data_IF_909745189443
#
_entry.id   IF_909745189443
#
_cell.length_a   1.000
_cell.length_b   1.000
_cell.length_c   1.000
_cell.angle_alpha   90.00
_cell.angle_beta   90.00
_cell.angle_gamma   90.00
#
_symmetry.space_group_name_H-M   'P 1'
#
loop_
_entity.id
_entity.type
_entity.pdbx_description
1 polymer ?
#
# COMPACT_ATOMS: atom_id res chain seq x y z
N UNK A 1 15.45 1.08 1.58
CA UNK A 1 14.73 0.73 2.89
C UNK A 1 13.49 0.80 2.54
N UNK A 2 12.54 -0.09 3.38
CA UNK A 2 11.03 0.03 3.48
C UNK A 2 10.64 0.67 4.47
N UNK A 3 9.70 1.70 4.39
CA UNK A 3 8.83 2.73 5.78
C UNK A 3 7.55 2.11 5.74
N UNK A 4 7.16 1.76 6.38
CA UNK A 4 5.75 1.51 6.71
C UNK A 4 5.03 2.09 7.39
N UNK A 5 3.78 2.66 6.74
CA UNK A 5 3.03 3.91 7.41
C UNK A 5 1.68 3.52 7.48
N UNK A 6 1.53 3.78 9.04
CA UNK A 6 0.12 2.96 9.37
C UNK A 6 -1.07 4.03 8.99
N UNK A 7 -1.88 4.09 7.87
CA UNK A 7 -2.91 5.20 8.19
C UNK A 7 -4.34 4.81 8.41
N UNK A 8 -4.71 5.89 9.80
CA UNK A 8 -5.83 6.24 10.94
C UNK A 8 -6.79 7.05 10.27
N UNK A 9 -6.76 7.92 9.51
CA UNK A 9 -7.76 8.10 8.54
C UNK A 9 -7.60 8.69 7.08
N UNK A 10 -8.54 9.16 6.13
CA UNK A 10 -8.61 9.54 4.70
C UNK A 10 -8.20 10.99 4.88
N UNK A 11 -8.21 11.69 5.66
CA UNK A 11 -7.23 12.78 5.56
C UNK A 11 -6.39 12.97 5.95
N UNK A 12 -5.63 11.87 6.92
CA UNK A 12 -3.96 12.07 6.98
C UNK A 12 -4.03 11.66 5.86
N UNK A 13 -4.05 10.35 5.12
CA UNK A 13 -3.50 9.88 4.11
C UNK A 13 -3.29 10.74 2.54
N UNK A 14 -4.25 10.82 2.16
CA UNK A 14 -4.37 12.45 1.24
C UNK A 14 -3.31 13.54 1.70
N UNK A 15 -3.13 13.67 2.52
CA UNK A 15 -2.33 14.80 3.21
C UNK A 15 -1.10 14.63 3.29
N UNK A 16 -0.32 13.13 3.76
CA UNK A 16 0.86 12.41 3.37
C UNK A 16 1.70 12.42 2.05
N UNK A 17 0.38 11.78 1.17
CA UNK A 17 0.66 11.50 -0.01
C UNK A 17 1.17 12.86 -0.55
N UNK A 18 0.41 13.46 -0.32
CA UNK A 18 0.83 15.54 -1.18
C UNK A 18 1.95 15.94 -0.32
N UNK A 19 2.38 15.35 0.74
CA UNK A 19 3.55 16.00 1.19
C UNK A 19 4.81 15.39 0.83
N UNK A 20 4.66 14.20 0.53
CA UNK A 20 5.71 13.25 0.44
C UNK A 20 6.28 13.66 -1.68
N UNK A 21 5.04 14.27 -1.73
CA UNK A 21 5.24 14.23 -3.45
C UNK A 21 5.95 13.14 -4.19
N UNK A 22 5.33 12.35 -4.02
CA UNK A 22 6.04 10.76 -5.00
C UNK A 22 5.09 10.02 -4.85
N UNK A 23 4.97 9.14 -5.70
CA UNK A 23 4.02 7.86 -5.99
C UNK A 23 3.89 7.13 -4.04
N UNK A 24 3.16 6.44 -4.48
CA UNK A 24 2.54 5.73 -3.05
C UNK A 24 2.42 4.83 -3.28
N UNK A 25 2.87 3.85 -2.73
CA UNK A 25 3.00 2.68 -2.75
C UNK A 25 1.76 2.05 -1.45
N UNK A 26 0.51 1.24 -1.44
CA UNK A 26 -0.83 0.84 -0.64
C UNK A 26 -1.03 -0.59 -0.37
N UNK A 27 -1.03 -0.52 0.86
CA UNK A 27 -1.44 -2.11 0.99
C UNK A 27 -2.79 -2.26 2.19
N UNK A 28 -3.86 -2.62 1.52
CA UNK A 28 -5.50 -2.73 2.24
C UNK A 28 -5.61 -4.21 3.02
N UNK A 29 -5.56 -3.91 3.91
CA UNK A 29 -5.96 -5.18 5.12
C UNK A 29 -6.83 -4.94 5.87
N UNK A 30 -7.17 -6.17 6.62
CA UNK A 30 -7.54 -5.98 7.62
C UNK A 30 -6.69 -7.27 9.26
N UNK A 31 -6.95 -6.74 10.35
CA UNK A 31 -6.44 -8.06 11.26
C UNK A 31 -6.92 -9.20 11.41
N UNK A 32 -8.01 -9.36 11.01
CA UNK A 32 -8.34 -10.67 10.66
C UNK A 32 -7.99 -12.01 9.70
N UNK A 33 -7.56 -10.85 8.87
CA UNK A 33 -7.20 -11.61 7.26
C UNK A 33 -5.98 -12.27 7.15
N UNK A 34 -5.81 -13.86 7.51
CA UNK A 34 -4.61 -14.39 7.49
C UNK A 34 -3.77 -14.27 5.94
N UNK A 35 -3.98 -14.33 5.07
CA UNK A 35 -3.19 -14.12 4.02
C UNK A 35 -2.86 -12.54 3.72
N UNK A 36 -3.33 -11.18 4.62
CA UNK A 36 -2.65 -10.29 5.06
C UNK A 36 -1.49 -10.50 6.18
N UNK A 37 -1.76 -10.92 7.02
CA UNK A 37 -0.85 -11.24 7.80
C UNK A 37 0.16 -11.89 7.76
N UNK A 38 0.38 -13.18 6.60
CA UNK A 38 1.74 -13.61 6.04
C UNK A 38 1.95 -12.50 4.85
N UNK A 39 1.64 -11.83 4.46
CA UNK A 39 2.00 -10.46 3.61
C UNK A 39 2.47 -9.50 4.35
N UNK A 40 2.15 -9.05 5.50
CA UNK A 40 3.03 -8.14 6.18
C UNK A 40 4.02 -8.29 7.31
N UNK A 41 3.91 -9.86 7.40
CA UNK A 41 5.22 -10.38 7.82
C UNK A 41 6.35 -10.62 7.15
N UNK A 42 5.82 -10.71 5.55
CA UNK A 42 7.40 -10.88 4.64
C UNK A 42 8.11 -9.67 4.47
N UNK A 43 6.71 -8.25 4.26
CA UNK A 43 7.51 -7.27 3.95
C UNK A 43 7.87 -6.30 5.29
N UNK A 44 7.59 -6.53 6.62
CA UNK A 44 8.26 -6.32 7.83
C UNK A 44 10.03 -6.59 7.40
N UNK A 45 9.85 -8.00 6.99
CA UNK A 45 11.91 -8.36 6.97
C UNK A 45 12.41 -8.02 5.64
N UNK A 46 11.81 -7.48 4.54
CA UNK A 46 12.38 -7.12 3.41
C UNK A 46 13.00 -5.31 3.43
N UNK A 47 13.75 -5.48 2.74
CA UNK A 47 14.02 -4.17 2.47
C UNK A 47 14.20 -4.12 0.90
N UNK A 48 14.15 -2.97 0.58
CA UNK A 48 14.23 -2.56 -0.90
C UNK A 48 15.66 -1.60 -1.13
N UNK A 49 16.65 -1.58 -2.14
CA UNK A 49 17.94 -0.90 -2.22
C UNK A 49 17.38 0.89 -2.20
N UNK A 50 16.24 1.11 -2.35
CA UNK A 50 15.82 3.02 -2.37
C UNK A 50 14.80 2.64 -1.28
N UNK A 51 14.53 3.75 -0.87
CA UNK A 51 13.61 4.37 0.04
C UNK A 51 12.45 4.46 -0.43
N UNK A 52 11.66 3.50 -0.09
CA UNK A 52 10.00 3.25 -0.22
C UNK A 52 9.16 3.56 0.74
N UNK A 53 7.84 4.42 0.82
CA UNK A 53 6.81 4.27 1.15
C UNK A 53 5.67 3.36 1.01
N UNK A 54 5.65 2.51 2.61
CA UNK A 54 4.63 1.41 2.39
C UNK A 54 3.30 2.51 2.85
N UNK A 55 2.01 2.60 2.41
CA UNK A 55 1.13 2.95 3.33
C UNK A 55 0.39 1.60 3.88
N UNK A 56 0.03 1.90 5.07
CA UNK A 56 -1.21 0.42 5.10
C UNK A 56 -2.04 1.03 5.57
N UNK A 57 -3.20 0.90 4.87
CA UNK A 57 -4.79 0.85 5.49
C UNK A 57 -5.66 -0.63 5.78
N UNK A 58 -6.16 -0.02 7.25
CA UNK A 58 -7.13 -1.35 7.65
C UNK A 58 -8.40 -0.76 7.14
N UNK A 59 -9.22 -1.73 6.47
CA UNK A 59 -10.19 -1.23 5.88
C UNK A 59 -11.43 -1.26 7.10
N UNK A 60 -11.18 -1.84 8.26
CA UNK A 60 -12.21 -1.86 9.17
C UNK A 60 -11.75 -0.51 9.78
N UNK A 61 -10.62 -0.02 9.89
CA UNK A 61 -10.86 1.29 10.70
C UNK A 61 -11.06 2.56 9.72
N UNK A 62 -10.21 2.64 8.33
CA UNK A 62 -10.67 3.62 7.03
C UNK A 62 -11.24 3.27 6.31
N UNK A 63 -12.87 2.61 6.43
CA UNK A 63 -13.14 1.94 5.35
C UNK A 63 -14.08 2.62 3.69
N UNK A 64 -13.96 4.16 4.25
CA UNK A 64 -13.79 4.89 3.27
C UNK A 64 -13.07 4.56 2.26
N UNK A 65 -11.75 4.55 2.59
CA UNK A 65 -10.54 4.30 1.34
C UNK A 65 -11.12 3.36 0.45
N UNK A 66 -11.30 2.05 1.44
CA UNK A 66 -11.74 0.99 0.68
C UNK A 66 -12.98 1.50 -0.41
N UNK A 67 -13.91 2.06 -0.04
CA UNK A 67 -14.87 2.29 -0.84
C UNK A 67 -14.57 2.82 -2.10
N UNK A 68 -13.42 4.15 -1.80
CA UNK A 68 -13.10 4.55 -3.04
C UNK A 68 -12.30 4.42 -3.99
N UNK A 69 -11.48 3.45 -3.46
CA UNK A 69 -10.76 2.79 -4.53
C UNK A 69 -10.99 1.08 -4.98
N UNK A 70 -12.72 1.07 -4.65
CA UNK A 70 -13.73 -0.32 -5.38
C UNK A 70 -12.86 -1.14 -4.66
N UNK A 71 -12.20 -1.20 -3.19
CA UNK A 71 -11.33 -2.22 -3.08
C UNK A 71 -12.35 -3.80 -2.43
N UNK A 72 -12.49 -4.50 -3.09
CA UNK A 72 -13.58 -5.58 -2.74
C UNK A 72 -13.14 -6.96 -1.95
N UNK A 73 -11.89 -7.34 -2.21
CA UNK A 73 -11.07 -7.98 -1.58
C UNK A 73 -9.60 -7.95 -0.88
N UNK A 74 -9.26 -8.18 -0.32
CA UNK A 74 -7.80 -8.17 0.98
C UNK A 74 -7.46 -9.32 0.88
N UNK A 75 -5.72 -9.79 0.93
CA UNK A 75 -5.18 -7.96 0.73
C UNK A 75 -5.30 -7.48 -0.67
N UNK A 76 -5.01 -6.33 -1.01
CA UNK A 76 -4.57 -5.48 -2.17
C UNK A 76 -3.55 -4.30 -2.15
N UNK A 77 -2.62 -4.52 -2.90
CA UNK A 77 -1.75 -3.56 -3.54
C UNK A 77 -2.32 -2.64 -4.25
N UNK A 78 -1.73 -1.31 -3.92
CA UNK A 78 -2.45 -0.49 -5.30
C UNK A 78 -0.77 1.03 -5.52
N UNK A 79 -1.17 1.10 -6.45
CA UNK A 79 0.29 2.49 -6.66
C UNK A 79 -0.89 3.33 -6.91
N UNK A 80 -0.60 4.83 -6.41
CA UNK A 80 -1.44 5.93 -6.23
C UNK A 80 -0.01 7.18 -6.58
N UNK A 81 -0.63 8.09 -7.28
CA UNK A 81 0.03 9.07 -7.54
C UNK A 81 0.11 10.00 -6.37
N UNK A 82 0.94 11.42 -6.31
CA UNK A 82 0.84 11.64 -5.08
C UNK A 82 -0.49 12.75 -4.56
N UNK A 83 -1.42 12.99 -5.76
CA UNK A 83 -3.01 13.11 -5.25
C UNK A 83 -3.82 12.24 -5.22
N UNK A 84 -3.46 10.72 -5.21
CA UNK A 84 -4.46 9.79 -4.59
C UNK A 84 -4.87 9.30 -5.99
N UNK A 85 -4.60 9.25 -7.13
CA UNK A 85 -5.26 8.57 -8.27
C UNK A 85 -4.45 7.39 -8.50
N UNK A 86 -4.96 6.14 -8.69
CA UNK A 86 -4.91 4.78 -8.98
C UNK A 86 -4.07 4.84 -9.96
N UNK A 87 -3.28 4.26 -10.10
CA UNK A 87 -1.88 3.58 -11.21
C UNK A 87 -1.97 2.04 -11.72
N UNK A 88 -2.03 1.77 -10.58
CA UNK A 88 -1.95 -0.24 -10.45
C UNK A 88 -2.50 -0.52 -9.21
N UNK A 89 -3.11 -1.91 -9.44
CA UNK A 89 -4.12 -2.73 -8.51
C UNK A 89 -3.43 -4.31 -8.49
N UNK A 90 -3.41 -4.85 -7.67
CA UNK A 90 -3.13 -6.35 -7.93
C UNK A 90 -4.01 -6.97 -6.35
N UNK A 91 -4.67 -7.73 -6.90
CA UNK A 91 -5.51 -8.26 -5.63
C UNK A 91 -5.16 -9.40 -5.06
N UNK A 92 -5.55 -9.55 -4.00
CA UNK A 92 -5.01 -10.74 -3.24
C UNK A 92 -3.85 -11.02 -3.11
N UNK A 93 -3.21 -12.17 -1.96
CA UNK A 93 -1.94 -12.25 -1.49
C UNK A 93 -1.02 -11.99 -2.57
N UNK A 94 0.56 -11.24 -2.72
CA UNK A 94 0.98 -11.15 -3.30
C UNK A 94 2.73 -11.22 -2.60
N UNK A 95 3.95 -11.68 -2.96
CA UNK A 95 4.83 -11.77 -2.04
C UNK A 95 5.88 -11.03 -2.98
N UNK A 96 6.92 -10.53 -1.97
CA UNK A 96 7.89 -9.63 -1.92
C UNK A 96 8.55 -9.40 -2.90
N UNK A 97 8.87 -10.82 -3.91
CA UNK A 97 9.27 -10.16 -5.53
C UNK A 97 8.01 -10.07 -6.56
N UNK A 98 6.73 -10.09 -5.71
CA UNK A 98 5.67 -9.30 -6.70
C UNK A 98 5.86 -7.86 -6.62
N UNK A 99 5.92 -7.49 -5.39
CA UNK A 99 5.49 -6.24 -4.38
C UNK A 99 7.27 -5.79 -4.80
N UNK A 100 8.49 -5.83 -4.97
CA UNK A 100 9.42 -5.64 -5.74
C UNK A 100 8.94 -5.25 -7.40
N UNK A 101 9.34 -6.14 -8.06
CA UNK A 101 8.57 -5.92 -9.48
C UNK A 101 7.48 -4.57 -9.43
N UNK A 102 6.89 -4.36 -8.81
CA UNK A 102 5.62 -3.73 -8.67
C UNK A 102 6.43 -2.23 -8.64
N UNK A 103 7.14 -2.08 -7.71
CA UNK A 103 8.20 -0.74 -7.19
C UNK A 103 9.08 -0.60 -8.40
N UNK A 104 9.72 -1.49 -8.93
CA UNK A 104 10.61 -1.07 -9.98
C UNK A 104 10.07 -0.39 -11.11
N UNK A 105 9.05 -1.25 -11.30
CA UNK A 105 7.91 -0.74 -12.88
C UNK A 105 7.54 0.66 -12.60
N UNK A 106 7.50 1.07 -11.22
CA UNK A 106 7.07 2.51 -11.20
C UNK A 106 7.71 3.48 -10.17
N UNK A 107 8.44 2.94 -10.10
CA UNK A 107 9.97 4.22 -9.67
C UNK A 107 11.25 4.64 -11.03
N UNK A 108 11.28 3.65 -11.74
CA UNK A 108 12.27 3.50 -12.35
C UNK A 108 12.66 3.87 -14.13
N UNK A 109 11.12 5.04 -13.69
CA UNK A 109 10.47 6.25 -14.80
C UNK A 109 11.08 7.57 -15.02
#
# INVERSE_FOLDING_TARGET
>A
MLRHIQIESKEQYFDILKKNNTIGFVKMYATWCGPCNTMSKELERYSLPIPVNLYEIDIDKVSELAVEYKIRNIPALLVVTAEGKQIDLLLGYKDVNVFESLVTKHLDK
#
